data_IF_163280404530
#
_entry.id   IF_163280404530
#
_cell.length_a   1.000
_cell.length_b   1.000
_cell.length_c   1.000
_cell.angle_alpha   90.00
_cell.angle_beta   90.00
_cell.angle_gamma   90.00
#
_symmetry.space_group_name_H-M   'P 1'
#
loop_
_entity.id
_entity.type
_entity.pdbx_description
1 polymer ?
#
# COMPACT_ATOMS: atom_id res chain seq x y z
N UNK A 1 26.17 -44.77 -50.74
CA UNK A 1 25.17 -43.86 -50.13
C UNK A 1 24.90 -43.75 -48.63
N UNK A 2 25.15 -42.11 -48.82
CA UNK A 2 25.30 -41.79 -46.57
C UNK A 2 24.10 -41.23 -46.41
N UNK A 3 23.33 -41.67 -45.22
CA UNK A 3 22.65 -41.15 -44.99
C UNK A 3 22.98 -40.27 -43.31
N UNK A 4 22.92 -38.56 -43.61
CA UNK A 4 22.76 -37.49 -42.90
C UNK A 4 22.10 -37.64 -41.56
N UNK A 5 22.07 -38.31 -40.56
CA UNK A 5 21.35 -38.01 -39.21
C UNK A 5 21.00 -36.70 -39.04
N UNK A 6 20.29 -36.19 -38.93
CA UNK A 6 19.65 -34.68 -38.73
C UNK A 6 19.06 -35.34 -37.06
N UNK A 7 20.14 -35.24 -36.25
CA UNK A 7 19.62 -34.99 -35.03
C UNK A 7 18.95 -33.88 -34.39
N UNK A 8 18.45 -33.61 -33.60
CA UNK A 8 17.20 -32.40 -33.65
C UNK A 8 18.20 -31.96 -32.14
N UNK A 9 18.36 -30.61 -32.33
CA UNK A 9 19.10 -29.82 -31.57
C UNK A 9 17.75 -29.44 -30.67
N UNK A 10 18.29 -29.31 -28.89
CA UNK A 10 17.57 -29.14 -28.21
C UNK A 10 17.98 -27.65 -27.43
N UNK A 11 17.55 -26.95 -27.35
CA UNK A 11 17.80 -25.52 -26.46
C UNK A 11 17.16 -25.57 -25.02
N UNK A 12 17.47 -26.36 -24.03
CA UNK A 12 16.67 -25.46 -23.06
C UNK A 12 17.18 -24.12 -22.25
N UNK A 13 15.87 -23.08 -22.06
CA UNK A 13 16.40 -22.34 -21.67
C UNK A 13 15.47 -21.71 -20.18
N UNK A 14 16.19 -21.05 -19.12
CA UNK A 14 16.08 -20.89 -18.23
C UNK A 14 15.57 -19.23 -18.05
N UNK A 15 14.76 -18.83 -17.81
CA UNK A 15 14.81 -17.25 -17.58
C UNK A 15 13.60 -16.46 -16.17
N UNK A 16 14.07 -15.78 -15.78
CA UNK A 16 13.49 -14.98 -14.59
C UNK A 16 13.32 -13.71 -15.24
N UNK A 17 11.77 -13.02 -14.92
CA UNK A 17 11.01 -11.69 -14.93
C UNK A 17 10.76 -11.03 -13.76
N UNK A 18 11.46 -9.93 -13.19
CA UNK A 18 11.51 -8.93 -12.25
C UNK A 18 10.45 -8.06 -12.75
N UNK A 19 10.22 -7.24 -12.07
CA UNK A 19 9.63 -5.96 -11.98
C UNK A 19 10.59 -4.54 -11.69
N UNK A 20 10.15 -3.34 -12.83
CA UNK A 20 10.87 -2.32 -12.65
C UNK A 20 11.12 -1.89 -11.04
N UNK A 21 11.68 -1.08 -10.19
CA UNK A 21 11.82 -0.41 -8.78
C UNK A 21 10.08 -0.05 -8.39
N UNK A 22 9.16 -0.11 -7.42
CA UNK A 22 7.76 0.91 -6.54
C UNK A 22 7.21 -0.05 -8.17
N UNK A 23 7.68 -1.26 -8.39
CA UNK A 23 6.48 -1.96 -9.33
C UNK A 23 5.93 -2.93 -8.90
N UNK A 24 5.07 -3.52 -8.83
CA UNK A 24 4.43 -4.84 -8.10
C UNK A 24 2.83 -5.43 -9.00
N UNK A 25 2.45 -6.44 -8.52
CA UNK A 25 2.15 -7.17 -9.51
C UNK A 25 2.45 -8.17 -10.05
N UNK A 26 2.02 -9.76 -10.62
CA UNK A 26 2.07 -10.49 -11.54
C UNK A 26 2.41 -9.71 -13.40
N UNK A 27 1.61 -8.74 -13.42
CA UNK A 27 1.98 -7.92 -14.82
C UNK A 27 2.96 -6.54 -14.50
N UNK A 28 3.60 -6.44 -13.33
CA UNK A 28 4.23 -5.09 -13.03
C UNK A 28 3.83 -3.49 -13.10
N UNK A 29 2.38 -3.72 -13.12
CA UNK A 29 1.63 -2.70 -13.73
C UNK A 29 1.07 -1.68 -12.48
N UNK A 30 1.47 -2.45 -10.95
CA UNK A 30 0.88 -1.45 -9.95
C UNK A 30 1.97 -0.95 -8.98
N UNK A 31 2.15 0.46 -9.41
CA UNK A 31 3.05 1.27 -8.82
C UNK A 31 2.43 1.61 -7.27
N UNK A 32 3.89 1.81 -6.29
CA UNK A 32 3.59 1.94 -5.06
C UNK A 32 5.12 2.52 -4.65
N UNK A 33 5.03 3.54 -4.18
CA UNK A 33 6.49 4.49 -3.73
C UNK A 33 6.37 4.70 -2.02
N UNK A 34 6.98 4.23 -1.34
CA UNK A 34 6.66 5.11 0.30
C UNK A 34 6.45 6.68 -0.29
N UNK A 35 5.62 7.27 0.27
CA UNK A 35 5.58 8.60 0.68
C UNK A 35 5.26 9.05 2.09
N UNK A 36 5.81 10.30 3.11
CA UNK A 36 5.16 10.87 3.81
C UNK A 36 5.51 12.15 3.87
N UNK A 37 4.49 12.77 2.69
CA UNK A 37 4.51 14.45 2.83
C UNK A 37 2.81 14.75 2.50
N UNK A 38 2.99 16.09 2.01
CA UNK A 38 1.48 16.39 2.20
C UNK A 38 0.50 15.36 0.83
N UNK A 39 1.12 14.78 -0.30
CA UNK A 39 0.28 14.28 -0.99
C UNK A 39 0.09 12.47 -0.93
N UNK A 40 0.34 11.87 0.76
CA UNK A 40 0.10 10.76 1.12
C UNK A 40 1.61 10.42 2.57
N UNK A 41 0.57 9.91 3.36
CA UNK A 41 1.80 8.81 4.17
C UNK A 41 1.14 7.69 4.24
N UNK A 42 2.53 6.91 3.43
CA UNK A 42 1.87 5.53 3.41
C UNK A 42 3.07 4.64 3.03
N UNK A 43 3.33 3.15 3.16
CA UNK A 43 4.39 2.37 3.17
C UNK A 43 3.76 1.25 2.10
N UNK A 44 4.65 0.56 1.56
CA UNK A 44 3.79 -0.38 -0.10
C UNK A 44 4.20 -2.15 0.95
N UNK A 45 2.90 -2.50 0.44
CA UNK A 45 3.33 -3.92 1.62
C UNK A 45 3.55 -5.03 0.06
N UNK A 46 4.10 -5.80 0.31
CA UNK A 46 5.01 -7.11 -0.65
C UNK A 46 3.71 -7.03 -2.13
N UNK A 47 2.95 -6.64 -1.98
CA UNK A 47 1.90 -6.87 -3.06
C UNK A 47 1.67 -5.34 -3.99
N UNK A 48 2.36 -4.17 -3.37
CA UNK A 48 2.25 -2.91 -3.35
C UNK A 48 0.92 -2.51 -3.34
N UNK A 49 0.07 -3.00 -2.45
CA UNK A 49 -0.92 -2.07 -1.66
C UNK A 49 -0.34 -1.10 -0.64
N UNK A 50 -0.76 0.14 -0.79
CA UNK A 50 -0.58 1.30 0.45
C UNK A 50 -1.22 1.00 1.56
N UNK A 51 -0.14 1.06 3.00
CA UNK A 51 -0.08 1.21 4.00
C UNK A 51 -0.28 2.12 5.02
N UNK A 52 -1.14 2.62 5.52
CA UNK A 52 -1.08 3.56 6.07
C UNK A 52 0.04 3.79 6.95
N UNK A 53 0.44 5.21 7.08
CA UNK A 53 1.34 5.18 8.62
C UNK A 53 0.89 5.39 9.82
N UNK A 54 1.12 5.20 10.83
CA UNK A 54 -0.09 5.28 11.97
C UNK A 54 -0.35 6.36 12.49
N UNK A 55 -1.77 6.85 12.63
CA UNK A 55 -2.59 7.62 12.89
C UNK A 55 -3.13 8.49 11.08
N UNK A 56 -2.75 7.95 10.16
CA UNK A 56 -3.27 8.12 8.94
C UNK A 56 -4.59 7.03 8.33
N UNK A 57 -5.06 7.52 7.89
CA UNK A 57 -6.36 6.72 7.11
C UNK A 57 -6.48 6.92 5.60
N UNK A 58 -7.15 6.07 5.21
CA UNK A 58 -7.34 6.25 3.63
C UNK A 58 -9.34 6.66 3.29
N UNK A 59 -9.11 7.71 3.26
CA UNK A 59 -10.32 8.13 2.20
C UNK A 59 -10.70 7.80 0.73
N UNK A 60 -8.95 8.12 0.66
CA UNK A 60 -8.97 8.26 -1.38
C UNK A 60 -7.58 7.44 -1.61
N UNK A 61 -7.17 6.72 -0.94
CA UNK A 61 -5.81 5.96 -1.55
C UNK A 61 -4.45 6.29 -0.95
N UNK A 62 -4.40 7.23 -0.54
CA UNK A 62 -3.15 8.01 -0.28
C UNK A 62 -2.57 8.27 1.41
N UNK A 63 -3.84 8.18 2.01
CA UNK A 63 -3.31 8.02 3.66
C UNK A 63 -3.35 9.42 3.65
N UNK A 64 -4.23 10.58 3.56
CA UNK A 64 -4.25 11.91 3.86
C UNK A 64 -4.97 12.44 4.61
N UNK A 65 -5.66 11.42 5.37
CA UNK A 65 -6.56 11.86 6.96
C UNK A 65 -5.75 11.27 7.92
N UNK A 66 -5.25 12.41 8.95
CA UNK A 66 -5.01 12.26 10.23
C UNK A 66 -5.95 12.47 11.62
N UNK A 67 -6.04 11.04 11.90
CA UNK A 67 -6.48 11.25 13.34
C UNK A 67 -5.72 9.92 14.46
N UNK A 68 -5.61 11.09 15.66
CA UNK A 68 -5.36 9.76 16.90
C UNK A 68 -6.43 10.31 17.98
N UNK A 69 -6.76 8.74 18.47
CA UNK A 69 -7.95 9.06 19.91
C UNK A 69 -7.20 9.86 20.89
N UNK A 70 -7.64 10.96 21.35
CA UNK A 70 -7.40 11.58 22.59
C UNK A 70 -8.88 11.39 23.67
N UNK A 71 -8.29 11.49 24.89
CA UNK A 71 -8.72 11.48 26.04
C UNK A 71 -8.48 12.41 27.10
N UNK A 72 -8.56 13.67 26.94
CA UNK A 72 -7.67 15.02 27.60
C UNK A 72 -8.67 15.75 27.84
N UNK A 73 -9.15 16.98 28.55
CA UNK A 73 -10.15 17.85 28.51
C UNK A 73 -9.28 19.21 27.88
N UNK A 74 -8.26 19.41 27.34
CA UNK A 74 -7.43 19.90 26.51
C UNK A 74 -7.72 19.83 24.81
N UNK A 75 -7.50 18.30 24.15
CA UNK A 75 -7.59 18.10 23.41
C UNK A 75 -8.70 17.11 22.46
N UNK A 76 -9.87 16.78 23.59
CA UNK A 76 -10.82 16.53 23.90
C UNK A 76 -11.26 14.80 23.98
N UNK A 77 -12.08 14.21 23.57
CA UNK A 77 -12.75 12.93 23.82
C UNK A 77 -12.82 12.47 22.80
N UNK A 78 -12.64 11.58 21.90
CA UNK A 78 -12.85 11.06 20.67
C UNK A 78 -11.88 10.00 20.48
N UNK A 79 -12.65 8.92 19.78
CA UNK A 79 -12.02 7.97 19.15
C UNK A 79 -11.80 8.01 17.60
N UNK A 80 -11.33 7.71 16.73
CA UNK A 80 -10.66 7.44 15.60
C UNK A 80 -11.55 6.61 14.46
N UNK A 81 -13.04 6.33 13.56
CA UNK A 81 -13.52 5.07 13.23
C UNK A 81 -12.35 4.63 11.98
N UNK A 82 -13.05 3.35 10.90
CA UNK A 82 -12.10 2.77 10.19
C UNK A 82 -11.60 3.50 9.01
N UNK A 83 -12.34 4.78 8.97
CA UNK A 83 -11.87 5.99 7.96
C UNK A 83 -11.51 7.50 8.53
N UNK A 84 -11.13 7.33 9.92
CA UNK A 84 -9.84 8.23 10.18
C UNK A 84 -10.95 9.20 11.20
N UNK A 85 -12.25 8.98 11.10
CA UNK A 85 -13.32 10.07 11.02
C UNK A 85 -13.00 10.09 12.80
N UNK A 86 -12.84 12.00 13.06
CA UNK A 86 -13.31 11.89 14.94
C UNK A 86 -14.38 11.43 15.55
N UNK A 87 -14.73 10.51 16.40
CA UNK A 87 -16.15 10.17 16.61
C UNK A 87 -16.10 10.10 18.78
N UNK A 88 -17.31 11.52 19.31
CA UNK A 88 -17.15 11.18 20.23
C UNK A 88 -17.03 10.30 21.12
N UNK A 89 -16.36 10.22 22.69
CA UNK A 89 -16.64 9.33 23.57
C UNK A 89 -18.11 9.43 24.23
N UNK A 90 -18.96 8.23 24.42
CA UNK A 90 -20.07 7.99 25.09
C UNK A 90 -20.13 9.68 26.46
N UNK A 91 -20.94 10.44 26.18
CA UNK A 91 -21.33 11.50 26.99
C UNK A 91 -20.50 12.11 26.82
N UNK A 92 -19.40 12.93 25.52
CA UNK A 92 -19.05 13.65 25.19
C UNK A 92 -19.40 14.50 24.07
N UNK A 93 -19.07 15.60 23.61
CA UNK A 93 -20.19 16.29 22.83
C UNK A 93 -19.42 17.40 22.27
N UNK A 94 -18.91 17.86 20.81
CA UNK A 94 -18.25 19.17 20.23
C UNK A 94 -18.61 19.42 18.59
N UNK A 95 -18.13 20.65 18.63
CA UNK A 95 -17.39 20.50 17.14
C UNK A 95 -16.66 18.95 16.61
N UNK A 96 -17.36 18.42 15.51
CA UNK A 96 -16.24 17.30 15.01
C UNK A 96 -15.19 17.82 13.97
#
# INVERSE_FOLDING_TARGET
MGQRAHDKTKLILSYSIFCDTHYYSYACDKYCKYTDDKHGHYQCDLHGNKVCLPGWYIPQGNCIKYCVPQNDDIRGHYSCDSKGNKVCRRGWYGPL
#
